data_IF_086233674319
#
_entry.id   IF_086233674319
#
_cell.length_a   1.000
_cell.length_b   1.000
_cell.length_c   1.000
_cell.angle_alpha   90.00
_cell.angle_beta   90.00
_cell.angle_gamma   90.00
#
_symmetry.space_group_name_H-M   'P 1'
#
loop_
_entity.id
_entity.type
_entity.pdbx_description
1 polymer ?
#
# COMPACT_ATOMS: atom_id res chain seq x y z
N UNK A 1 -40.25 -73.39 -27.38
CA UNK A 1 -40.24 -72.51 -26.67
C UNK A 1 -38.61 -71.70 -26.39
N UNK A 2 -38.00 -71.00 -26.81
CA UNK A 2 -36.50 -70.50 -27.15
C UNK A 2 -36.74 -69.30 -25.56
N UNK A 3 -35.74 -68.88 -25.43
CA UNK A 3 -35.55 -67.79 -24.29
C UNK A 3 -34.93 -66.52 -24.72
N UNK A 4 -35.58 -65.65 -25.21
CA UNK A 4 -34.72 -64.38 -25.50
C UNK A 4 -33.76 -63.76 -24.71
N UNK A 5 -32.88 -63.53 -26.10
CA UNK A 5 -31.55 -62.94 -25.83
C UNK A 5 -31.57 -61.47 -24.91
N UNK A 6 -31.22 -61.34 -23.67
CA UNK A 6 -30.92 -60.02 -23.17
C UNK A 6 -29.59 -59.56 -23.66
N UNK A 7 -29.92 -58.20 -24.38
CA UNK A 7 -28.65 -57.33 -24.68
C UNK A 7 -28.03 -56.51 -23.81
N UNK A 8 -26.80 -56.71 -23.42
CA UNK A 8 -26.02 -56.05 -23.23
C UNK A 8 -25.54 -54.34 -22.98
N UNK A 9 -25.75 -53.42 -22.44
CA UNK A 9 -25.23 -52.35 -22.52
C UNK A 9 -24.15 -52.17 -23.24
N UNK A 10 -23.05 -51.24 -24.22
CA UNK A 10 -22.28 -51.32 -24.84
C UNK A 10 -21.80 -49.84 -23.33
N UNK A 11 -20.72 -50.62 -23.04
CA UNK A 11 -19.98 -48.94 -21.99
C UNK A 11 -19.30 -47.95 -23.25
N UNK A 12 -19.75 -46.45 -23.10
CA UNK A 12 -18.98 -45.41 -24.32
C UNK A 12 -18.28 -45.34 -23.03
N UNK A 13 -16.77 -45.31 -23.37
CA UNK A 13 -15.53 -44.67 -22.73
C UNK A 13 -15.98 -43.52 -23.12
N UNK A 14 -15.98 -42.53 -22.05
CA UNK A 14 -16.04 -41.20 -22.45
C UNK A 14 -14.25 -40.65 -21.86
N UNK A 15 -14.07 -40.83 -23.09
CA UNK A 15 -12.06 -40.12 -22.94
C UNK A 15 -12.37 -38.44 -22.36
N UNK A 16 -12.10 -38.48 -21.25
CA UNK A 16 -12.07 -37.12 -20.68
C UNK A 16 -10.33 -36.36 -21.02
N UNK A 17 -10.62 -35.37 -22.04
CA UNK A 17 -9.69 -34.57 -21.90
C UNK A 17 -8.90 -34.17 -20.89
N UNK A 18 -8.11 -34.33 -20.30
CA UNK A 18 -7.49 -33.71 -19.59
C UNK A 18 -6.53 -32.45 -19.87
N UNK A 19 -7.08 -31.41 -20.01
CA UNK A 19 -6.84 -29.75 -20.87
C UNK A 19 -5.66 -29.60 -19.20
N UNK A 20 -4.18 -29.94 -19.49
CA UNK A 20 -3.05 -29.64 -18.82
C UNK A 20 -3.61 -28.06 -18.59
N UNK A 21 -3.49 -28.03 -17.38
CA UNK A 21 -3.39 -26.61 -16.50
C UNK A 21 -2.03 -26.52 -16.76
N UNK A 22 -1.30 -25.56 -17.83
CA UNK A 22 -0.18 -24.89 -17.31
C UNK A 22 0.08 -23.99 -16.54
N UNK A 23 0.11 -24.46 -15.34
CA UNK A 23 0.54 -23.61 -13.95
C UNK A 23 1.97 -22.84 -15.02
N UNK A 24 1.25 -21.36 -15.48
CA UNK A 24 2.35 -20.57 -15.81
C UNK A 24 3.53 -20.18 -14.38
N UNK A 25 4.05 -21.10 -14.04
CA UNK A 25 5.03 -20.16 -12.92
C UNK A 25 5.55 -19.18 -12.83
N UNK A 26 4.55 -18.55 -12.34
CA UNK A 26 5.07 -17.11 -12.28
C UNK A 26 6.22 -16.96 -11.31
N UNK A 27 7.83 -17.02 -12.38
CA UNK A 27 8.94 -16.39 -11.73
C UNK A 27 8.93 -15.03 -11.33
N UNK A 28 8.71 -14.78 -10.04
CA UNK A 28 8.31 -13.45 -9.38
C UNK A 28 9.44 -12.75 -9.62
N UNK A 29 9.69 -11.47 -9.76
CA UNK A 29 11.04 -10.52 -10.02
C UNK A 29 11.98 -10.77 -9.25
N UNK A 30 13.20 -10.95 -9.08
CA UNK A 30 14.30 -11.05 -8.66
C UNK A 30 13.91 -10.46 -7.06
N UNK A 31 13.99 -11.52 -5.93
CA UNK A 31 13.44 -11.14 -4.45
C UNK A 31 14.43 -9.90 -4.38
N UNK A 32 13.49 -8.67 -3.90
CA UNK A 32 14.71 -7.77 -3.74
C UNK A 32 15.01 -7.83 -1.82
N UNK A 33 16.18 -7.91 -2.36
CA UNK A 33 17.06 -8.08 -0.83
C UNK A 33 16.43 -7.89 0.29
N UNK A 34 16.61 -8.65 1.20
CA UNK A 34 16.11 -8.75 2.59
C UNK A 34 16.60 -7.63 3.21
N UNK A 35 17.54 -6.90 2.93
CA UNK A 35 17.93 -5.65 3.16
C UNK A 35 17.85 -4.95 1.84
N UNK A 36 16.64 -4.09 1.84
CA UNK A 36 16.79 -2.64 0.88
C UNK A 36 17.60 -1.70 1.34
N UNK A 37 18.93 -1.99 1.66
CA UNK A 37 19.47 -0.81 1.64
C UNK A 37 19.09 -0.26 0.44
N UNK A 38 18.69 1.24 0.14
CA UNK A 38 18.53 1.94 -1.39
C UNK A 38 20.08 1.11 -2.04
N UNK A 39 20.23 1.04 -3.27
CA UNK A 39 20.91 0.06 -4.11
C UNK A 39 22.15 1.72 -3.63
N UNK A 40 23.60 1.61 -3.48
CA UNK A 40 23.95 2.34 -3.52
C UNK A 40 24.16 3.56 -4.52
N UNK A 41 23.21 4.54 -4.23
CA UNK A 41 22.83 5.29 -5.43
C UNK A 41 21.34 5.56 -5.10
N UNK A 42 20.46 5.24 -4.28
CA UNK A 42 18.89 5.75 -3.74
C UNK A 42 18.83 7.47 -3.65
N UNK A 43 19.13 7.89 -4.58
CA UNK A 43 19.50 9.71 -4.09
C UNK A 43 18.28 9.76 -4.20
N UNK A 44 17.81 10.74 -2.84
CA UNK A 44 16.80 11.61 -2.67
C UNK A 44 17.00 12.25 -3.90
N UNK A 45 15.90 12.58 -5.00
CA UNK A 45 16.15 13.35 -6.00
C UNK A 45 15.70 14.65 -5.74
N UNK A 46 16.31 15.63 -5.09
CA UNK A 46 15.92 16.62 -4.76
C UNK A 46 15.53 18.03 -5.99
N UNK A 47 16.61 17.24 -7.01
CA UNK A 47 16.18 18.51 -8.28
C UNK A 47 15.19 16.90 -9.09
N UNK A 48 14.25 16.55 -8.66
CA UNK A 48 12.97 15.88 -9.53
C UNK A 48 12.36 16.81 -10.09
N UNK A 49 11.88 17.19 -11.70
CA UNK A 49 10.92 17.66 -11.90
C UNK A 49 9.55 18.12 -11.68
N UNK A 50 9.52 18.98 -11.69
CA UNK A 50 8.29 19.26 -10.68
C UNK A 50 6.78 18.45 -10.80
N UNK A 51 6.07 18.24 -9.60
CA UNK A 51 5.00 17.06 -9.75
C UNK A 51 4.18 17.76 -10.79
N UNK A 52 3.22 17.25 -11.12
CA UNK A 52 2.72 17.13 -12.52
C UNK A 52 1.26 16.35 -12.48
N UNK A 53 0.87 15.26 -11.31
CA UNK A 53 -0.11 14.86 -10.97
C UNK A 53 -0.69 15.43 -9.68
N UNK A 54 -1.28 15.86 -9.55
CA UNK A 54 -2.31 15.86 -8.06
C UNK A 54 -2.97 15.07 -7.53
N UNK A 55 -2.18 14.61 -6.36
CA UNK A 55 -2.03 13.64 -5.13
C UNK A 55 -3.38 13.96 -4.12
N UNK A 56 -4.49 13.37 -4.41
CA UNK A 56 -4.88 13.18 -2.90
C UNK A 56 -4.81 12.76 -1.52
N UNK A 57 -5.26 12.73 -0.78
CA UNK A 57 -4.95 11.77 0.59
C UNK A 57 -5.56 10.33 0.47
N UNK A 58 -4.65 9.37 0.17
CA UNK A 58 -5.23 8.15 0.09
C UNK A 58 -6.25 7.43 1.63
N UNK A 59 -6.81 8.32 1.95
CA UNK A 59 -8.04 7.49 3.05
C UNK A 59 -8.94 8.50 2.87
N UNK A 60 -9.98 8.52 3.40
CA UNK A 60 -11.16 9.37 4.03
C UNK A 60 -10.94 9.63 5.76
N UNK A 61 -11.99 10.53 6.19
CA UNK A 61 -11.70 11.04 7.51
C UNK A 61 -10.51 11.80 8.24
N UNK A 62 -10.86 11.76 9.24
CA UNK A 62 -9.64 12.38 10.31
C UNK A 62 -8.56 11.88 10.86
N UNK A 63 -7.13 12.04 10.01
CA UNK A 63 -6.05 11.03 10.40
C UNK A 63 -5.31 12.53 10.71
N UNK A 64 -3.35 11.90 10.81
CA UNK A 64 -2.72 12.77 11.61
C UNK A 64 -1.71 12.31 10.81
N UNK A 65 -0.46 13.02 10.77
CA UNK A 65 0.77 12.53 10.39
C UNK A 65 1.83 12.25 11.75
N UNK A 66 1.95 11.40 11.56
CA UNK A 66 3.02 10.53 13.02
C UNK A 66 4.87 10.85 12.19
N UNK A 67 4.90 10.73 11.15
CA UNK A 67 6.35 10.76 10.77
C UNK A 67 6.42 11.89 9.57
N UNK A 68 7.17 12.51 9.65
CA UNK A 68 7.02 13.29 8.06
C UNK A 68 8.19 13.23 7.49
N UNK A 69 8.81 14.37 6.30
CA UNK A 69 9.80 14.03 5.22
C UNK A 69 11.38 14.52 6.20
N UNK A 70 12.32 13.57 6.11
CA UNK A 70 13.44 13.99 7.03
C UNK A 70 13.25 14.12 8.35
N UNK A 71 12.87 13.00 8.97
CA UNK A 71 12.55 12.32 10.01
C UNK A 71 13.99 11.91 10.91
N UNK A 72 14.68 11.68 11.49
CA UNK A 72 15.67 11.05 12.13
C UNK A 72 15.46 9.85 12.61
N UNK A 73 14.17 9.04 12.36
CA UNK A 73 14.16 7.78 13.00
C UNK A 73 14.09 6.79 11.66
N UNK A 74 12.96 6.90 10.60
CA UNK A 74 13.16 6.00 9.64
C UNK A 74 12.89 6.32 8.38
N UNK A 75 12.28 7.81 8.36
CA UNK A 75 12.67 8.50 6.86
C UNK A 75 13.49 8.47 6.91
N UNK A 76 14.88 8.24 6.02
CA UNK A 76 16.26 8.31 5.81
C UNK A 76 16.46 7.54 4.54
N UNK A 77 17.51 8.71 3.93
CA UNK A 77 17.97 7.84 2.44
C UNK A 77 16.25 7.65 1.75
N UNK A 78 16.08 6.65 1.07
CA UNK A 78 15.19 6.07 0.09
C UNK A 78 13.79 6.14 0.82
N UNK A 79 13.27 6.48 1.84
CA UNK A 79 12.58 6.88 2.62
C UNK A 79 12.26 8.33 3.32
N UNK A 80 13.76 9.26 2.73
CA UNK A 80 13.54 10.60 3.22
C UNK A 80 12.28 11.37 3.20
N UNK A 81 11.68 10.94 1.69
CA UNK A 81 9.95 11.49 1.51
C UNK A 81 8.62 10.91 1.74
N UNK A 82 8.55 10.03 2.52
CA UNK A 82 7.76 9.41 2.79
C UNK A 82 7.12 10.33 4.31
N UNK A 83 5.51 9.74 4.31
CA UNK A 83 4.69 10.68 5.00
C UNK A 83 4.18 9.31 5.74
N UNK A 84 4.21 9.00 6.86
CA UNK A 84 3.03 8.00 7.86
C UNK A 84 2.00 8.57 8.50
N UNK A 85 1.01 8.09 8.49
CA UNK A 85 -0.48 8.41 8.79
C UNK A 85 -1.00 7.75 9.86
N UNK A 86 -1.47 8.18 10.76
CA UNK A 86 -3.00 7.10 11.77
C UNK A 86 -4.17 8.08 11.38
N UNK A 87 -5.09 7.01 11.97
CA UNK A 87 -6.32 7.86 11.84
C UNK A 87 -6.21 8.94 13.63
N UNK A 88 -6.86 10.08 13.69
CA UNK A 88 -6.50 11.23 14.50
C UNK A 88 -6.66 10.66 16.07
N UNK A 89 -7.73 9.86 15.78
CA UNK A 89 -8.21 8.99 17.57
C UNK A 89 -7.11 8.33 18.02
N UNK A 90 -6.19 7.99 17.74
CA UNK A 90 -4.73 7.77 18.08
C UNK A 90 -4.09 8.98 18.35
N UNK A 91 -4.25 10.35 17.91
CA UNK A 91 -3.24 11.22 18.21
C UNK A 91 -3.72 11.84 19.47
N UNK A 92 -5.62 12.26 19.38
CA UNK A 92 -5.83 12.63 20.19
C UNK A 92 -6.72 12.68 21.42
N UNK A 93 -6.47 10.95 21.44
CA UNK A 93 -7.61 9.72 22.18
C UNK A 93 -6.61 10.00 23.50
N UNK A 94 -7.42 9.16 24.56
CA UNK A 94 -6.55 9.02 25.95
C UNK A 94 -5.69 7.65 25.68
N UNK A 95 -4.39 7.48 26.27
CA UNK A 95 -3.54 7.00 26.03
C UNK A 95 -3.96 5.03 26.36
N UNK A 96 -4.50 4.50 25.38
CA UNK A 96 -4.92 2.93 25.57
C UNK A 96 -3.99 2.30 25.85
N UNK A 97 -4.33 0.88 26.48
CA UNK A 97 -3.13 0.14 26.34
C UNK A 97 -3.21 -0.86 25.34
N UNK A 98 -2.51 -0.62 24.22
CA UNK A 98 -3.10 -1.40 22.51
C UNK A 98 -2.16 -2.61 22.24
N UNK A 99 -2.75 -3.79 22.65
CA UNK A 99 -1.65 -5.15 23.18
C UNK A 99 -2.31 -5.88 21.46
N UNK A 100 -3.21 -5.92 20.68
CA UNK A 100 -3.34 -6.35 19.43
C UNK A 100 -3.59 -5.72 18.47
N UNK A 101 -3.69 -5.80 17.37
CA UNK A 101 -3.88 -5.24 15.93
C UNK A 101 -5.04 -4.50 15.70
N UNK A 102 -6.25 -5.15 16.24
CA UNK A 102 -7.52 -4.48 16.21
C UNK A 102 -7.57 -3.24 17.50
N UNK A 103 -6.47 -3.34 18.04
CA UNK A 103 -6.79 -2.23 19.15
C UNK A 103 -6.49 -0.67 18.33
N UNK A 104 -5.68 -0.61 17.07
CA UNK A 104 -5.05 0.55 16.32
C UNK A 104 -6.59 0.96 15.66
N UNK A 105 -6.33 2.12 15.58
CA UNK A 105 -7.50 2.76 14.69
C UNK A 105 -7.14 2.38 13.27
N UNK A 106 -5.99 2.26 12.76
CA UNK A 106 -5.79 1.76 11.56
C UNK A 106 -6.02 0.73 11.15
N UNK A 107 -5.79 -0.14 11.44
CA UNK A 107 -6.11 -1.61 11.35
C UNK A 107 -7.01 -2.34 10.79
N UNK A 108 -7.55 -2.01 9.38
CA UNK A 108 -8.33 -2.63 8.44
C UNK A 108 -9.20 -1.43 7.81
N UNK A 109 -8.39 -0.44 8.33
CA UNK A 109 -9.04 0.93 7.65
C UNK A 109 -8.90 1.20 6.10
N UNK A 110 -10.00 1.51 4.98
CA UNK A 110 -9.44 1.29 3.54
C UNK A 110 -8.44 2.29 3.25
N UNK A 111 -8.28 1.94 2.14
CA UNK A 111 -6.78 2.80 1.75
C UNK A 111 -7.36 2.49 0.14
N UNK A 112 -6.83 3.74 -0.34
CA UNK A 112 -7.62 4.61 -1.75
C UNK A 112 -6.49 4.72 -2.70
N UNK A 113 -7.08 4.88 -4.01
CA UNK A 113 -5.90 4.90 -4.74
C UNK A 113 -6.18 6.92 -4.47
N UNK A 114 -4.42 7.56 -4.72
CA UNK A 114 -4.52 8.82 -4.31
C UNK A 114 -4.46 10.08 -5.58
N UNK A 115 -4.61 9.00 -6.85
CA UNK A 115 -5.07 9.66 -8.31
C UNK A 115 -5.14 8.51 -9.27
N UNK A 116 -5.43 8.69 -10.38
CA UNK A 116 -5.46 8.23 -11.61
C UNK A 116 -4.78 7.43 -11.72
N UNK A 117 -4.35 6.24 -12.16
CA UNK A 117 -3.28 5.34 -12.85
C UNK A 117 -3.09 4.25 -12.71
N UNK A 118 -1.83 3.56 -12.83
CA UNK A 118 -1.55 1.84 -13.17
C UNK A 118 -0.97 1.22 -12.03
N UNK A 119 -0.85 0.39 -11.99
CA UNK A 119 -0.32 -0.47 -10.94
C UNK A 119 0.65 -1.07 -11.40
N UNK A 120 2.01 -0.60 -11.33
CA UNK A 120 3.07 -1.34 -11.56
C UNK A 120 3.77 -2.39 -10.72
N UNK A 121 3.48 -2.27 -9.43
CA UNK A 121 3.73 -3.02 -8.79
C UNK A 121 3.06 -3.83 -7.01
N UNK A 122 2.78 -4.70 -6.66
CA UNK A 122 2.03 -5.23 -5.86
C UNK A 122 2.55 -6.30 -5.29
N UNK A 123 2.28 -6.44 -3.80
CA UNK A 123 2.56 -7.54 -3.09
C UNK A 123 1.69 -7.76 -2.30
N UNK A 124 1.16 -8.79 -1.73
CA UNK A 124 0.42 -9.39 -0.85
C UNK A 124 0.92 -10.56 -0.28
N UNK A 125 0.35 -11.38 0.66
CA UNK A 125 -0.04 -12.16 1.85
C UNK A 125 1.22 -12.26 3.02
N UNK A 126 2.43 -10.85 3.08
CA UNK A 126 3.08 -10.39 4.16
C UNK A 126 2.20 -10.83 5.44
N UNK A 127 2.76 -11.33 6.38
CA UNK A 127 2.06 -11.41 8.06
C UNK A 127 1.98 -10.49 8.36
N UNK A 128 1.02 -9.54 9.26
CA UNK A 128 0.47 -8.84 9.43
C UNK A 128 1.13 -8.81 11.02
N UNK A 129 2.16 -8.29 11.59
CA UNK A 129 3.32 -8.58 12.57
C UNK A 129 2.32 -8.29 13.86
N UNK A 130 2.53 -8.85 15.63
CA UNK A 130 1.97 -8.25 16.32
C UNK A 130 2.53 -6.55 16.98
N UNK A 131 1.86 -5.88 17.33
CA UNK A 131 2.55 -4.43 17.77
C UNK A 131 3.89 -4.84 18.34
N UNK A 132 4.43 -3.81 18.27
CA UNK A 132 5.86 -3.46 18.64
C UNK A 132 6.98 -4.63 17.79
N UNK A 133 6.49 -5.27 17.01
CA UNK A 133 7.48 -5.71 16.26
C UNK A 133 8.86 -5.37 16.00
N UNK A 134 9.99 -5.96 16.26
CA UNK A 134 11.06 -5.59 16.13
C UNK A 134 11.66 -6.06 14.52
N UNK A 135 10.98 -5.89 13.65
CA UNK A 135 10.78 -6.02 11.87
C UNK A 135 12.47 -6.66 11.80
N UNK A 136 12.40 -7.00 10.53
CA UNK A 136 13.89 -7.64 10.06
C UNK A 136 13.21 -6.78 8.46
N UNK A 137 13.60 -5.52 7.79
CA UNK A 137 13.58 -4.76 7.47
C UNK A 137 13.06 -5.32 6.10
N UNK A 138 12.31 -5.90 6.37
CA UNK A 138 10.63 -6.49 5.21
C UNK A 138 10.11 -5.48 4.67
N UNK A 139 9.57 -5.62 3.78
CA UNK A 139 8.98 -4.56 2.03
C UNK A 139 7.59 -4.60 2.92
N UNK A 140 7.06 -5.93 3.48
CA UNK A 140 5.46 -5.79 4.20
C UNK A 140 4.31 -6.34 2.58
N UNK A 141 3.47 -5.76 3.18
CA UNK A 141 2.49 -6.12 1.85
C UNK A 141 2.21 -4.19 1.15
N UNK A 142 2.03 -3.85 -0.01
CA UNK A 142 2.75 -2.89 -0.73
C UNK A 142 1.51 -2.81 -1.85
N UNK A 143 1.49 -1.41 -2.37
CA UNK A 143 0.75 -0.99 -4.39
C UNK A 143 1.66 0.42 -4.44
N UNK A 144 1.95 -0.17 -5.61
CA UNK A 144 2.73 1.02 -6.11
C UNK A 144 2.15 1.83 -7.25
N UNK A 145 1.62 2.75 -7.45
CA UNK A 145 0.96 3.51 -8.80
C UNK A 145 1.37 4.31 -9.54
N UNK A 146 1.72 4.33 -11.05
CA UNK A 146 2.03 4.92 -11.74
C UNK A 146 1.27 5.48 -12.06
N UNK A 147 1.36 7.09 -12.10
CA UNK A 147 -0.10 8.21 -12.45
C UNK A 147 1.09 8.87 -13.67
N UNK A 148 2.00 9.08 -13.82
CA UNK A 148 2.60 10.08 -14.70
C UNK A 148 4.06 9.18 -15.15
N UNK A 149 4.67 9.16 -16.28
CA UNK A 149 6.19 8.99 -16.14
C UNK A 149 7.15 9.58 -15.28
N UNK A 150 7.88 8.87 -13.87
CA UNK A 150 8.41 8.99 -13.25
C UNK A 150 7.61 10.44 -12.16
N UNK A 151 6.26 9.89 -12.12
CA UNK A 151 5.66 9.83 -10.76
C UNK A 151 4.54 9.00 -10.31
N UNK A 152 5.51 8.39 -9.38
CA UNK A 152 4.53 7.13 -9.06
C UNK A 152 4.20 7.56 -7.03
N UNK A 153 3.25 6.87 -6.42
CA UNK A 153 2.94 6.13 -5.43
C UNK A 153 3.21 4.82 -4.66
N UNK A 154 4.00 5.12 -3.53
CA UNK A 154 3.72 4.21 -2.68
C UNK A 154 3.03 4.04 -1.43
N UNK A 155 2.21 2.38 -1.64
CA UNK A 155 1.19 2.72 -0.43
C UNK A 155 1.91 1.23 0.78
N UNK A 156 2.34 1.61 1.52
CA UNK A 156 3.09 0.09 2.04
C UNK A 156 2.36 -0.27 3.32
N UNK A 157 2.66 -1.28 4.41
CA UNK A 157 2.04 -1.76 5.62
C UNK A 157 0.71 -1.99 5.63
N UNK A 158 0.37 -2.89 4.62
CA UNK A 158 -1.26 -2.62 4.17
C UNK A 158 -1.38 -4.33 4.77
N UNK A 159 -2.54 -4.35 5.26
CA UNK A 159 -2.98 -5.80 5.97
C UNK A 159 -2.79 -7.08 4.76
N UNK A 160 -2.47 -8.02 5.12
CA UNK A 160 -2.53 -9.13 5.03
C UNK A 160 -3.59 -9.50 4.05
N UNK A 161 -3.69 -10.24 2.92
CA UNK A 161 -5.00 -10.80 2.15
C UNK A 161 -5.52 -9.65 1.55
N UNK A 162 -5.38 -8.25 2.05
CA UNK A 162 -6.44 -7.26 1.81
C UNK A 162 -6.31 -6.30 0.29
N UNK A 163 -4.69 -6.94 -0.81
CA UNK A 163 -4.47 -6.06 -1.81
C UNK A 163 -5.77 -6.39 -3.05
N UNK A 164 -6.42 -5.29 -3.39
CA UNK A 164 -7.35 -5.81 -4.10
C UNK A 164 -7.03 -5.58 -6.29
N UNK A 165 -6.23 -5.12 -5.86
CA UNK A 165 -6.05 -4.86 -7.85
C UNK A 165 -4.45 -5.48 -7.71
N UNK A 166 -4.24 -5.70 -9.10
CA UNK A 166 -2.65 -6.25 -9.55
C UNK A 166 -1.95 -6.14 -10.53
N UNK A 167 -0.67 -6.21 -10.79
CA UNK A 167 0.09 -5.65 -11.70
C UNK A 167 -0.32 -5.81 -13.07
N UNK A 168 -0.84 -4.24 -13.82
CA UNK A 168 -1.09 -3.97 -14.89
C UNK A 168 -3.05 -3.46 -14.71
N UNK A 169 -3.44 -3.33 -13.37
CA UNK A 169 -4.77 -3.20 -13.97
C UNK A 169 -4.63 -1.49 -13.42
N UNK A 170 -5.60 -0.93 -14.22
CA UNK A 170 -5.63 0.81 -14.18
C UNK A 170 -6.72 1.01 -12.88
N UNK A 171 -6.60 2.22 -11.61
CA UNK A 171 -7.04 2.68 -11.26
C UNK A 171 -7.55 4.24 -10.91
N UNK A 172 -8.82 4.34 -10.39
CA UNK A 172 -9.29 5.63 -10.17
C UNK A 172 -9.00 5.89 -8.92
N UNK A 173 -8.81 7.52 -8.99
CA UNK A 173 -8.78 8.20 -7.92
C UNK A 173 -10.05 7.71 -7.11
N UNK A 174 -9.68 7.63 -5.53
CA UNK A 174 -10.51 7.20 -4.67
C UNK A 174 -11.19 5.71 -4.27
N UNK A 175 -10.63 4.73 -5.24
CA UNK A 175 -10.46 3.99 -5.80
C UNK A 175 -9.93 2.73 -4.48
N UNK A 176 -10.98 1.87 -3.85
CA UNK A 176 -10.31 1.63 -2.87
C UNK A 176 -9.11 0.19 -3.54
N UNK A 177 -7.96 0.28 -2.98
CA UNK A 177 -7.00 -0.42 -3.44
C UNK A 177 -6.33 -1.74 -2.18
N UNK A 178 -6.99 -1.67 -1.26
CA UNK A 178 -6.13 -2.42 -0.10
C UNK A 178 -6.78 -1.64 1.28
N UNK A 179 -5.98 -2.70 2.33
CA UNK A 179 -6.43 -1.86 3.54
C UNK A 179 -4.76 -1.67 4.44
N UNK A 180 -5.40 -1.02 5.47
CA UNK A 180 -4.18 -0.13 6.65
C UNK A 180 -3.65 -1.87 7.24
N UNK A 181 -2.80 -1.94 7.44
CA UNK A 181 -2.02 -2.80 8.24
C UNK A 181 -1.03 -2.81 9.52
N UNK A 182 -0.31 -3.96 9.17
CA UNK A 182 1.34 -3.95 10.25
C UNK A 182 2.23 -4.76 9.74
N UNK A 183 2.08 -5.30 7.87
CA UNK A 183 3.22 -5.85 8.02
C UNK A 183 4.37 -5.49 7.08
N UNK A 184 5.49 -6.18 7.33
CA UNK A 184 6.61 -5.94 6.79
C UNK A 184 7.37 -4.89 8.22
N UNK A 185 8.45 -4.05 7.46
CA UNK A 185 9.09 -3.29 8.97
C UNK A 185 8.19 -1.96 9.61
N UNK A 186 6.80 -2.34 10.26
CA UNK A 186 5.78 -1.54 11.08
C UNK A 186 5.89 -2.01 12.23
N UNK A 187 6.03 -0.46 13.05
CA UNK A 187 6.10 -1.20 14.75
C UNK A 187 4.48 -1.19 15.19
N UNK A 188 3.84 -0.42 14.61
CA UNK A 188 2.43 -0.47 14.69
C UNK A 188 1.62 0.07 13.89
N UNK A 189 0.36 -0.24 13.62
CA UNK A 189 -0.87 0.19 12.11
C UNK A 189 -0.34 1.13 11.83
N UNK A 190 -0.47 1.52 10.84
CA UNK A 190 0.52 2.73 10.13
C UNK A 190 0.07 2.89 8.75
N UNK A 191 -0.33 3.77 7.77
CA UNK A 191 -0.15 3.96 6.48
C UNK A 191 1.28 4.97 5.98
N UNK A 192 2.01 3.71 5.28
CA UNK A 192 3.19 4.45 5.10
C UNK A 192 3.11 4.89 3.31
N UNK A 193 3.31 6.35 2.72
CA UNK A 193 3.21 7.14 1.59
C UNK A 193 4.34 7.04 1.36
N UNK A 194 4.56 6.94 0.51
CA UNK A 194 6.10 7.09 -0.59
C UNK A 194 5.82 8.13 -2.28
N UNK A 195 6.71 8.82 -2.95
CA UNK A 195 6.44 9.21 -3.63
C UNK A 195 7.85 9.10 -4.39
N UNK A 196 7.80 8.37 -5.72
CA UNK A 196 8.67 7.71 -6.40
C UNK A 196 8.93 8.12 -7.44
N UNK A 197 10.17 8.59 -8.34
CA UNK A 197 11.03 8.93 -9.22
C UNK A 197 11.15 7.75 -10.34
N UNK A 198 11.30 6.67 -9.58
CA UNK A 198 11.50 5.25 -9.99
C UNK A 198 11.45 4.20 -9.63
N UNK A 199 11.34 2.85 -9.70
CA UNK A 199 11.15 1.53 -8.88
C UNK A 199 12.41 1.08 -9.28
N UNK A 200 13.40 1.31 -10.33
CA UNK A 200 14.40 0.28 -10.52
C UNK A 200 15.32 1.23 -11.09
N UNK A 201 16.63 1.91 -10.01
CA UNK A 201 16.42 2.13 -9.15
C UNK A 201 15.21 2.73 -8.12
N UNK A 202 14.79 2.44 -6.97
CA UNK A 202 13.87 3.20 -6.45
C UNK A 202 14.53 4.47 -5.87
N UNK A 203 13.84 5.29 -6.06
CA UNK A 203 14.00 6.69 -6.12
C UNK A 203 12.89 7.44 -5.79
N UNK A 204 13.22 8.01 -4.30
CA UNK A 204 11.85 8.99 -3.90
C UNK A 204 12.25 10.55 -4.16
N UNK A 205 11.15 10.77 -4.26
CA UNK A 205 10.94 12.82 -4.16
C UNK A 205 9.76 13.23 -3.54
N UNK A 206 10.11 14.45 -3.28
CA UNK A 206 9.11 14.85 -2.15
C UNK A 206 8.21 15.29 -3.11
N UNK A 207 6.57 14.72 -2.74
CA UNK A 207 5.77 14.80 -3.06
C UNK A 207 4.44 15.93 -2.60
N UNK A 208 3.48 16.56 -2.94
CA UNK A 208 2.36 17.55 -2.58
C UNK A 208 1.12 16.76 -2.48
N UNK A 209 0.44 17.10 -1.34
CA UNK A 209 -1.03 16.51 -1.72
C UNK A 209 -1.75 17.54 -1.50
N UNK A 210 -3.06 17.39 -1.99
CA UNK A 210 -4.18 18.70 -2.21
C UNK A 210 -5.71 18.07 -2.06
N UNK A 211 -6.44 18.81 -2.00
CA UNK A 211 -7.92 18.47 -1.94
C UNK A 211 -8.30 17.50 -0.65
N UNK A 212 -7.58 18.64 0.72
CA UNK A 212 -7.95 18.38 1.73
C UNK A 212 -7.97 19.28 2.96
N UNK A 213 -8.34 18.89 4.14
CA UNK A 213 -8.35 20.16 5.03
C UNK A 213 -7.23 19.90 5.88
N UNK A 214 -6.92 21.03 6.83
CA UNK A 214 -6.14 20.56 8.01
C UNK A 214 -6.33 21.28 9.42
N UNK A 215 -6.42 21.01 10.65
CA UNK A 215 -6.90 21.76 11.42
C UNK A 215 -5.17 22.33 12.11
N UNK A 216 -6.05 23.70 12.27
CA UNK A 216 -5.04 24.60 12.49
C UNK A 216 -5.22 24.94 14.21
N UNK A 217 -4.20 25.25 14.70
CA UNK A 217 -3.76 25.31 16.23
C UNK A 217 -5.57 26.21 16.74
N UNK A 218 -5.99 27.01 16.13
CA UNK A 218 -7.37 27.79 16.74
C UNK A 218 -8.59 26.49 16.62
N UNK A 219 -8.18 25.57 16.30
CA UNK A 219 -9.44 24.60 15.77
C UNK A 219 -9.73 24.50 14.93
N UNK A 220 -9.53 25.24 14.07
CA UNK A 220 -10.40 25.49 12.56
C UNK A 220 -9.71 24.65 11.34
N UNK A 221 -11.11 24.19 10.82
CA UNK A 221 -10.45 23.80 9.05
C UNK A 221 -10.40 24.26 8.18
N UNK A 222 -9.22 24.29 7.65
CA UNK A 222 -8.48 25.39 6.58
C UNK A 222 -8.24 24.50 5.38
N UNK A 223 -8.63 24.64 4.40
CA UNK A 223 -7.87 24.19 2.93
C UNK A 223 -6.10 23.57 3.32
N UNK A 224 -5.97 22.70 2.46
CA UNK A 224 -5.23 21.90 2.56
C UNK A 224 -4.55 22.02 1.38
N UNK A 225 -3.28 22.23 0.98
CA UNK A 225 -2.07 22.40 0.27
C UNK A 225 -0.70 22.21 0.57
N UNK A 226 0.23 21.20 -0.57
CA UNK A 226 1.50 20.95 -0.46
C UNK A 226 1.79 19.74 0.20
N UNK A 227 3.13 20.12 1.44
CA UNK A 227 3.54 18.68 2.10
C UNK A 227 2.85 18.77 3.21
N UNK A 228 2.43 17.94 3.66
CA UNK A 228 1.93 17.56 5.28
C UNK A 228 2.99 17.37 6.42
N UNK A 229 3.00 18.02 6.79
CA UNK A 229 4.34 17.74 8.40
C UNK A 229 3.83 17.06 9.46
N UNK A 230 5.09 16.41 10.47
CA UNK A 230 4.51 15.34 11.58
C UNK A 230 3.71 16.27 12.44
N UNK A 231 2.81 16.02 13.81
CA UNK A 231 1.73 16.34 14.06
C UNK A 231 0.36 17.30 13.89
N UNK A 232 0.73 16.99 11.94
CA UNK A 232 -0.71 17.83 11.73
C UNK A 232 -1.71 16.64 11.67
N UNK A 233 -2.95 17.09 11.93
CA UNK A 233 -4.28 16.42 11.70
C UNK A 233 -5.02 17.04 10.11
N UNK A 234 -5.37 16.38 9.30
CA UNK A 234 -6.04 15.82 8.36
C UNK A 234 -7.36 15.39 8.07
N UNK A 235 -7.48 16.13 7.22
CA UNK A 235 -9.36 15.60 7.27
C UNK A 235 -9.04 15.63 5.29
N UNK A 236 -9.12 14.59 5.01
CA UNK A 236 -9.30 13.64 3.60
C UNK A 236 -11.15 14.04 2.98
N UNK A 237 -10.87 14.95 1.96
CA UNK A 237 -12.19 15.00 1.54
C UNK A 237 -12.77 14.09 0.43
N UNK A 238 -14.22 13.84 0.58
CA UNK A 238 -14.72 12.82 -0.56
C UNK A 238 -14.23 12.72 -2.19
#
# INVERSE_FOLDING_TARGET
MRPSALARPTLVAATVLAVGSSALAWSWPPRVPARAEPPAGAVALASAPPQTVELWLPFTGIWGVVQGFDSDETHVGYAAYALDFVPAERITGRARVRRKLTDFPCFGQPILAPADGRVVWARDGAVDHEPNYQGRHEAGNFVILEHAPGELTELRHLQAGSVRVAVGDHVRRGQLVARCGNSGDAHTPHLHVGFLGSVDPIATRPMKLSHYERLDPDGRWRAGDGVPRANEILRGLP
#
